data_IF_617216118034
#
_entry.id   IF_617216118034
#
_cell.length_a   1.000
_cell.length_b   1.000
_cell.length_c   1.000
_cell.angle_alpha   90.00
_cell.angle_beta   90.00
_cell.angle_gamma   90.00
#
_symmetry.space_group_name_H-M   'P 1'
#
loop_
_entity.id
_entity.type
_entity.pdbx_description
1 polymer ?
#
# COMPACT_ATOMS: atom_id res chain seq x y z
N UNK A 1 14.23 -13.27 -29.45
CA UNK A 1 15.49 -12.77 -29.57
C UNK A 1 15.19 -11.20 -29.06
N UNK A 2 14.38 -10.62 -30.18
CA UNK A 2 14.20 -8.89 -29.73
C UNK A 2 13.84 -8.60 -28.41
N UNK A 3 12.88 -9.01 -27.73
CA UNK A 3 11.97 -9.54 -26.53
C UNK A 3 13.69 -9.32 -25.36
N UNK A 4 14.49 -10.33 -25.40
CA UNK A 4 15.43 -10.50 -24.85
C UNK A 4 16.72 -9.49 -24.40
N UNK A 5 16.58 -9.25 -25.94
CA UNK A 5 17.93 -8.02 -26.23
C UNK A 5 17.19 -6.82 -25.49
N UNK A 6 16.16 -6.39 -25.46
CA UNK A 6 15.65 -4.95 -24.86
C UNK A 6 15.43 -4.87 -23.68
N UNK A 7 15.14 -6.39 -22.73
CA UNK A 7 15.51 -6.86 -21.20
C UNK A 7 16.83 -6.47 -20.80
N UNK A 8 18.10 -6.88 -21.64
CA UNK A 8 19.24 -6.78 -21.43
C UNK A 8 19.65 -5.46 -21.73
N UNK A 9 19.11 -4.77 -22.48
CA UNK A 9 19.45 -3.19 -22.45
C UNK A 9 18.98 -2.42 -21.53
N UNK A 10 17.69 -2.36 -21.17
CA UNK A 10 17.03 -1.90 -19.92
C UNK A 10 17.42 -2.59 -18.87
N UNK A 11 17.88 -3.51 -18.51
CA UNK A 11 18.22 -4.14 -17.02
C UNK A 11 19.83 -3.55 -16.77
N UNK A 12 20.14 -3.30 -17.87
CA UNK A 12 22.21 -2.48 -18.07
C UNK A 12 21.94 -1.41 -17.48
N UNK A 13 20.66 -0.57 -17.36
CA UNK A 13 20.57 1.00 -16.86
C UNK A 13 20.46 0.60 -15.56
N UNK A 14 19.90 -0.52 -14.63
CA UNK A 14 19.59 -0.41 -13.14
C UNK A 14 20.73 -1.42 -12.42
N UNK A 15 22.19 -1.39 -12.59
CA UNK A 15 22.78 -2.11 -11.84
C UNK A 15 22.39 -3.02 -10.44
N UNK A 16 22.37 -3.74 -10.15
CA UNK A 16 22.47 -3.47 -8.21
C UNK A 16 23.89 -3.16 -7.61
N UNK A 17 23.73 -2.52 -6.90
CA UNK A 17 24.96 -2.11 -5.88
C UNK A 17 25.42 -3.00 -5.21
N UNK A 18 26.71 -2.61 -5.11
CA UNK A 18 27.70 -3.28 -4.51
C UNK A 18 27.40 -4.16 -2.74
N UNK A 19 27.80 -5.35 -2.59
CA UNK A 19 27.67 -5.53 -1.34
C UNK A 19 26.30 -5.56 -0.57
N UNK A 20 25.85 -5.58 -1.32
CA UNK A 20 23.81 -5.59 -0.85
C UNK A 20 23.21 -6.55 -1.26
N UNK A 21 22.23 -7.51 -0.35
CA UNK A 21 21.86 -8.58 -0.83
C UNK A 21 20.37 -7.91 -0.44
N UNK A 22 19.04 -8.18 -1.41
CA UNK A 22 18.00 -8.31 -1.00
C UNK A 22 16.79 -9.75 -0.43
N UNK A 23 16.35 -9.29 0.23
CA UNK A 23 15.02 -10.31 0.34
C UNK A 23 13.81 -9.89 0.54
N UNK A 24 13.09 -10.58 0.09
CA UNK A 24 11.08 -10.27 -0.04
C UNK A 24 10.66 -10.77 0.69
N UNK A 25 10.54 -9.94 1.88
CA UNK A 25 9.70 -10.44 3.02
C UNK A 25 7.97 -10.46 3.14
N UNK A 26 7.42 -10.64 4.29
CA UNK A 26 5.77 -10.64 3.82
C UNK A 26 5.34 -9.30 3.12
N UNK A 27 6.00 -8.19 3.19
CA UNK A 27 5.96 -6.57 2.88
C UNK A 27 6.82 -6.42 1.72
N UNK A 28 7.26 -7.46 1.13
CA UNK A 28 7.64 -7.07 -0.65
C UNK A 28 9.32 -6.95 0.14
N UNK A 29 10.08 -5.86 -1.04
CA UNK A 29 10.70 -5.46 -0.32
C UNK A 29 11.27 -3.69 -0.26
N UNK A 30 12.19 -3.44 0.72
CA UNK A 30 12.10 -3.00 1.71
C UNK A 30 13.97 -2.19 2.33
N UNK A 31 13.95 -0.92 1.83
CA UNK A 31 15.42 -0.67 2.25
C UNK A 31 15.73 1.05 1.89
N UNK A 32 16.59 1.47 2.33
CA UNK A 32 17.05 3.21 1.75
C UNK A 32 16.72 3.07 0.56
N UNK A 33 15.75 4.17 0.41
CA UNK A 33 15.22 4.57 -1.41
C UNK A 33 16.68 4.88 -2.38
N UNK A 34 17.66 5.36 -1.82
CA UNK A 34 19.02 5.60 -2.70
C UNK A 34 19.51 4.03 -3.40
N UNK A 35 18.77 3.31 -2.82
CA UNK A 35 19.50 1.86 -3.55
C UNK A 35 18.57 0.64 -4.22
N UNK A 36 17.46 1.00 -4.25
CA UNK A 36 16.28 0.41 -4.26
C UNK A 36 15.73 0.29 -5.62
N UNK A 37 16.55 1.24 -7.09
CA UNK A 37 16.04 1.77 -7.96
C UNK A 37 15.99 0.28 -9.16
N UNK A 38 17.34 -0.46 -8.80
CA UNK A 38 17.59 -1.91 -9.55
C UNK A 38 16.16 -3.21 -9.01
N UNK A 39 15.96 -3.15 -8.05
CA UNK A 39 15.56 -3.46 -6.80
C UNK A 39 13.65 -3.67 -7.42
N UNK A 40 13.31 -2.44 -7.49
CA UNK A 40 12.23 -1.68 -8.32
C UNK A 40 12.11 -2.09 -9.90
N UNK A 41 12.61 -2.08 -10.57
CA UNK A 41 12.74 -2.72 -11.74
C UNK A 41 12.81 -3.69 -12.00
N UNK A 42 13.67 -4.61 -11.39
CA UNK A 42 13.61 -6.33 -11.39
C UNK A 42 12.29 -6.28 -10.78
N UNK A 43 11.64 -6.09 -9.75
CA UNK A 43 10.36 -6.39 -8.83
C UNK A 43 9.20 -6.56 -10.28
N UNK A 44 9.15 -5.01 -11.57
CA UNK A 44 8.43 -4.49 -12.16
C UNK A 44 7.98 -5.99 -13.28
N UNK A 45 9.75 -6.14 -13.88
CA UNK A 45 9.62 -7.14 -14.19
C UNK A 45 9.00 -8.55 -13.52
N UNK A 46 9.02 -9.28 -12.51
CA UNK A 46 8.76 -10.04 -12.16
C UNK A 46 7.20 -9.83 -12.05
N UNK A 47 6.48 -9.17 -11.62
CA UNK A 47 5.30 -8.79 -11.61
C UNK A 47 4.36 -8.62 -12.92
N UNK A 48 5.68 -8.26 -14.26
CA UNK A 48 5.26 -8.20 -15.97
C UNK A 48 5.15 -9.77 -15.86
N UNK A 49 6.02 -10.55 -15.57
CA UNK A 49 6.07 -12.07 -15.40
C UNK A 49 4.63 -12.80 -15.06
N UNK A 50 4.37 -12.24 -13.75
CA UNK A 50 3.12 -12.71 -13.15
C UNK A 50 1.91 -12.73 -13.66
N UNK A 51 1.63 -11.72 -14.75
CA UNK A 51 0.87 -10.78 -14.80
C UNK A 51 0.29 -11.83 -16.29
N UNK A 52 1.42 -11.88 -17.35
CA UNK A 52 1.14 -12.72 -18.63
C UNK A 52 1.19 -14.50 -18.03
N UNK A 53 1.78 -14.68 -16.82
CA UNK A 53 1.14 -16.11 -16.48
C UNK A 53 -0.24 -16.84 -16.07
N UNK A 54 -0.93 -15.11 -15.62
CA UNK A 54 -1.91 -15.23 -14.90
C UNK A 54 -2.71 -15.16 -16.14
N UNK A 55 -2.96 -14.51 -17.27
CA UNK A 55 -3.20 -13.70 -18.00
C UNK A 55 -3.98 -12.39 -17.22
N UNK A 56 -3.89 -11.80 -16.43
CA UNK A 56 -4.47 -11.16 -15.47
C UNK A 56 -3.98 -9.48 -15.07
N UNK A 57 -4.76 -8.97 -14.83
CA UNK A 57 -4.03 -7.63 -14.21
C UNK A 57 -3.56 -7.73 -12.74
N UNK A 58 -2.44 -7.39 -12.83
CA UNK A 58 -1.23 -7.26 -11.37
C UNK A 58 -1.07 -5.91 -10.72
N UNK A 59 -0.59 -6.11 -9.72
CA UNK A 59 -0.55 -4.77 -9.29
C UNK A 59 0.77 -4.31 -8.37
N UNK A 60 1.63 -3.48 -8.44
CA UNK A 60 2.85 -2.86 -8.02
C UNK A 60 2.35 -1.69 -7.09
N UNK A 61 3.06 -2.15 -6.13
CA UNK A 61 2.56 -0.46 -4.92
C UNK A 61 4.14 -0.10 -4.30
N UNK A 62 4.88 1.16 -4.45
CA UNK A 62 5.58 1.31 -4.19
C UNK A 62 5.77 1.94 -2.91
N UNK A 63 6.00 1.19 -1.69
CA UNK A 63 5.69 2.25 -0.57
C UNK A 63 6.69 1.10 0.58
N UNK A 64 7.09 2.11 1.38
CA UNK A 64 7.70 1.35 2.85
C UNK A 64 6.79 1.24 4.22
N UNK A 65 5.55 1.70 4.04
CA UNK A 65 4.60 1.94 5.08
C UNK A 65 5.10 2.49 6.07
N UNK A 66 5.19 1.70 7.74
CA UNK A 66 5.59 3.05 8.54
C UNK A 66 6.76 3.40 8.39
N UNK A 67 7.52 3.08 7.94
CA UNK A 67 9.49 2.82 7.80
C UNK A 67 9.82 4.28 7.82
N UNK A 68 10.54 5.05 7.98
CA UNK A 68 10.87 6.12 7.76
C UNK A 68 11.27 7.01 6.93
N UNK A 69 10.72 8.30 6.40
CA UNK A 69 10.77 8.64 4.85
C UNK A 69 11.75 8.37 3.86
N UNK A 70 12.88 8.39 4.88
CA UNK A 70 13.99 8.06 3.93
C UNK A 70 14.11 6.75 3.02
N UNK A 71 13.61 5.70 4.17
CA UNK A 71 13.36 4.24 3.42
C UNK A 71 12.38 4.18 1.84
N UNK A 72 11.89 3.26 1.43
CA UNK A 72 10.95 2.64 0.08
C UNK A 72 10.75 1.62 0.15
N UNK A 73 10.06 1.03 -0.71
CA UNK A 73 9.32 -0.48 -1.05
C UNK A 73 9.00 -0.90 -2.70
N UNK A 74 8.74 -1.81 -2.60
CA UNK A 74 7.44 -2.44 -3.82
C UNK A 74 7.37 -3.67 -3.00
N UNK A 75 6.34 -4.12 -3.65
CA UNK A 75 4.51 -5.17 -3.12
C UNK A 75 4.53 -5.22 -4.79
N UNK A 76 4.17 -6.46 -4.73
CA UNK A 76 3.05 -7.17 -5.74
C UNK A 76 1.53 -7.52 -5.34
N UNK A 77 0.80 -6.97 -6.00
CA UNK A 77 -0.60 -7.51 -5.66
C UNK A 77 -0.86 -8.56 -6.45
N UNK A 78 -1.56 -9.93 -6.65
CA UNK A 78 -1.84 -10.95 -7.34
C UNK A 78 -3.30 -10.18 -7.62
N UNK A 79 -4.13 -10.90 -8.78
CA UNK A 79 -4.85 -10.64 -9.31
C UNK A 79 -6.14 -10.59 -8.70
N UNK A 80 -6.52 -11.65 -7.96
CA UNK A 80 -7.61 -11.50 -6.71
C UNK A 80 -7.21 -10.13 -5.61
N UNK A 81 -6.45 -9.59 -6.07
CA UNK A 81 -5.68 -8.29 -5.07
C UNK A 81 -5.09 -8.67 -3.36
N UNK A 82 -5.01 -9.81 -3.36
CA UNK A 82 -3.99 -10.43 -2.55
C UNK A 82 -2.30 -10.16 -2.49
N UNK A 83 -1.76 -10.37 -1.75
CA UNK A 83 0.11 -10.37 -1.91
C UNK A 83 0.19 -11.57 -3.18
N UNK A 84 1.60 -11.19 -3.57
CA UNK A 84 1.97 -12.36 -4.37
C UNK A 84 1.75 -13.28 -3.23
N UNK A 85 1.61 -14.33 -4.40
CA UNK A 85 2.06 -15.89 -3.55
C UNK A 85 3.27 -16.25 -3.31
N UNK A 86 3.39 -16.83 -2.18
CA UNK A 86 4.59 -17.54 -1.37
C UNK A 86 5.31 -17.81 -2.43
N UNK A 87 4.85 -18.87 -3.24
CA UNK A 87 5.43 -19.84 -4.48
C UNK A 87 6.73 -18.98 -5.39
N UNK A 88 6.67 -17.60 -5.63
CA UNK A 88 7.05 -16.89 -6.59
C UNK A 88 8.28 -15.65 -5.66
N UNK A 89 8.33 -15.57 -4.26
CA UNK A 89 9.16 -15.37 -3.15
C UNK A 89 10.56 -15.50 -3.46
N UNK A 90 10.79 -16.87 -3.66
CA UNK A 90 12.45 -16.98 -4.16
C UNK A 90 12.78 -16.91 -5.28
N UNK A 91 11.83 -16.52 -6.25
CA UNK A 91 11.93 -16.12 -7.71
C UNK A 91 12.71 -14.56 -7.48
N UNK A 92 11.55 -13.93 -7.08
CA UNK A 92 11.58 -12.57 -6.71
C UNK A 92 13.49 -12.47 -6.01
N UNK A 93 13.13 -13.17 -4.93
CA UNK A 93 15.04 -12.92 -4.52
C UNK A 93 15.97 -12.95 -5.35
N UNK A 94 15.67 -14.29 -6.21
CA UNK A 94 16.95 -14.61 -7.10
C UNK A 94 17.27 -13.50 -8.04
N UNK A 95 15.88 -12.99 -8.66
CA UNK A 95 16.25 -11.83 -9.54
C UNK A 95 16.69 -10.24 -9.13
N UNK A 96 16.15 -9.95 -7.83
CA UNK A 96 16.54 -9.12 -7.04
C UNK A 96 18.05 -8.95 -6.93
N UNK A 97 18.67 -9.73 -6.96
CA UNK A 97 20.06 -10.34 -6.25
C UNK A 97 20.70 -10.91 -7.23
N UNK A 98 20.48 -11.17 -8.72
CA UNK A 98 20.93 -10.85 -10.03
C UNK A 98 22.52 -10.11 -10.03
N UNK A 99 23.27 -10.68 -10.35
CA UNK A 99 24.91 -9.79 -10.31
C UNK A 99 24.37 -9.05 -11.59
N UNK A 100 24.42 -9.47 -12.79
CA UNK A 100 24.55 -8.97 -13.64
C UNK A 100 23.21 -8.81 -15.06
N UNK A 101 23.27 -8.56 -15.58
CA UNK A 101 22.16 -8.30 -16.88
C UNK A 101 21.97 -9.14 -17.38
N UNK A 102 22.93 -10.31 -17.91
CA UNK A 102 22.86 -11.48 -18.62
C UNK A 102 22.46 -12.55 -17.39
N UNK A 103 23.31 -12.84 -16.84
CA UNK A 103 22.53 -13.36 -15.13
C UNK A 103 21.35 -13.39 -14.71
N UNK A 104 20.60 -12.35 -14.84
CA UNK A 104 19.41 -11.96 -14.58
C UNK A 104 18.52 -12.24 -15.49
N UNK A 105 18.92 -12.06 -17.31
CA UNK A 105 18.09 -12.20 -18.24
C UNK A 105 18.34 -14.00 -18.19
N UNK A 106 18.74 -14.25 -17.83
CA UNK A 106 19.18 -16.19 -18.10
C UNK A 106 17.91 -16.79 -17.00
N UNK A 107 17.79 -15.94 -16.12
CA UNK A 107 17.09 -16.22 -14.79
C UNK A 107 15.64 -15.91 -15.27
N UNK A 108 15.35 -15.23 -15.71
CA UNK A 108 13.95 -14.85 -16.09
C UNK A 108 13.41 -15.88 -17.38
N UNK A 109 14.41 -15.72 -18.38
CA UNK A 109 13.96 -17.08 -19.55
C UNK A 109 14.03 -18.56 -18.96
N UNK A 110 14.88 -18.90 -18.26
CA UNK A 110 14.72 -20.25 -17.25
C UNK A 110 13.03 -20.54 -16.53
N UNK A 111 12.96 -19.49 -15.73
CA UNK A 111 11.63 -19.44 -15.36
C UNK A 111 10.55 -19.05 -16.21
N UNK A 112 10.47 -18.36 -17.17
CA UNK A 112 9.47 -18.36 -17.76
C UNK A 112 9.17 -19.78 -18.85
N UNK A 113 10.19 -20.56 -18.86
CA UNK A 113 10.16 -21.59 -19.67
C UNK A 113 9.44 -22.95 -18.28
N UNK A 114 10.11 -22.52 -17.32
CA UNK A 114 9.53 -23.68 -15.76
C UNK A 114 8.09 -23.42 -15.64
N UNK A 115 7.34 -22.28 -16.08
CA UNK A 115 6.34 -21.89 -15.62
C UNK A 115 5.32 -21.75 -16.70
N UNK A 116 5.71 -22.36 -18.12
CA UNK A 116 5.07 -22.04 -19.10
C UNK A 116 4.58 -20.54 -19.49
N UNK A 117 5.66 -19.30 -19.34
CA UNK A 117 5.02 -17.98 -19.42
C UNK A 117 5.58 -17.73 -21.25
N UNK A 118 4.68 -17.50 -21.77
CA UNK A 118 4.98 -17.11 -23.04
C UNK A 118 5.05 -15.68 -23.31
N UNK A 119 6.70 -15.71 -23.51
CA UNK A 119 7.43 -14.40 -23.70
C UNK A 119 7.15 -14.15 -25.29
N UNK A 120 7.29 -12.96 -25.54
CA UNK A 120 6.63 -12.16 -26.89
C UNK A 120 5.26 -12.37 -27.43
N UNK A 121 4.17 -13.11 -26.56
CA UNK A 121 2.92 -12.83 -27.69
C UNK A 121 2.38 -11.78 -27.45
N UNK A 122 1.57 -11.98 -28.43
CA UNK A 122 0.19 -10.57 -28.83
C UNK A 122 -0.74 -10.37 -27.82
N UNK A 123 -0.78 -10.87 -26.43
CA UNK A 123 -1.63 -10.98 -25.68
C UNK A 123 -0.86 -9.53 -24.74
N UNK A 124 -1.61 -8.33 -24.70
CA UNK A 124 -1.86 -7.46 -24.00
C UNK A 124 -2.03 -7.53 -22.53
N UNK A 125 -1.74 -7.47 -21.21
CA UNK A 125 -2.17 -7.53 -20.16
C UNK A 125 -1.92 -6.53 -19.59
N UNK A 126 -2.00 -5.93 -18.31
CA UNK A 126 -1.99 -4.53 -17.62
C UNK A 126 -1.26 -4.70 -16.08
N UNK A 127 -0.16 -3.71 -15.84
CA UNK A 127 0.01 -3.58 -14.56
C UNK A 127 0.04 -2.31 -13.50
N UNK A 128 -0.80 -2.35 -13.04
CA UNK A 128 -1.36 -1.35 -12.15
C UNK A 128 -0.20 -0.46 -11.16
N UNK A 129 0.50 0.26 -11.56
CA UNK A 129 1.42 1.00 -10.28
C UNK A 129 0.69 2.28 -9.50
N UNK A 130 0.88 1.81 -8.33
CA UNK A 130 0.63 2.83 -7.06
C UNK A 130 1.64 3.23 -6.07
N UNK A 131 1.87 4.20 -5.57
CA UNK A 131 3.22 4.97 -4.73
C UNK A 131 2.09 5.57 -3.51
N UNK A 132 3.04 5.18 -2.40
CA UNK A 132 2.52 6.62 -1.37
C UNK A 132 3.28 7.96 -1.64
N UNK A 133 3.29 8.92 -0.70
CA UNK A 133 3.81 10.55 -1.00
C UNK A 133 5.35 10.04 -0.03
N UNK A 134 6.06 9.27 -0.99
CA UNK A 134 7.69 9.74 -0.14
C UNK A 134 8.77 10.26 -1.58
N UNK A 135 9.09 11.21 -0.91
CA UNK A 135 9.96 11.86 -1.90
C UNK A 135 10.72 10.81 -3.19
N UNK A 136 11.29 9.95 -2.62
CA UNK A 136 11.83 8.76 -3.85
C UNK A 136 10.90 8.26 -4.50
N UNK A 137 9.68 7.69 -4.74
CA UNK A 137 8.50 7.72 -5.31
C UNK A 137 8.49 7.57 -6.38
N UNK A 138 8.92 8.97 -6.96
CA UNK A 138 8.81 9.20 -8.26
C UNK A 138 9.53 8.52 -9.49
N UNK A 139 10.84 8.51 -8.49
CA UNK A 139 12.01 8.18 -9.29
C UNK A 139 12.19 6.59 -9.19
N UNK A 140 11.20 5.82 -8.53
CA UNK A 140 11.40 4.59 -7.94
C UNK A 140 10.00 4.23 -9.40
N UNK A 141 9.11 4.83 -9.86
CA UNK A 141 8.08 4.48 -10.26
C UNK A 141 8.75 4.72 -11.69
N UNK A 142 9.38 5.49 -12.09
CA UNK A 142 10.09 5.43 -13.43
C UNK A 142 10.60 4.40 -13.38
N UNK A 143 11.46 3.72 -12.64
CA UNK A 143 12.26 2.30 -12.51
C UNK A 143 11.62 1.17 -12.77
N UNK A 144 10.03 1.21 -12.35
CA UNK A 144 8.99 0.07 -12.40
C UNK A 144 8.64 0.21 -13.70
N UNK A 145 8.33 1.37 -14.18
CA UNK A 145 7.60 1.78 -15.77
C UNK A 145 8.41 0.83 -16.80
N UNK A 146 9.77 1.28 -16.23
CA UNK A 146 10.93 0.70 -17.41
C UNK A 146 11.05 -0.84 -17.09
N UNK A 147 10.97 -0.79 -16.19
CA UNK A 147 10.91 -3.08 -15.57
C UNK A 147 9.57 -3.50 -16.69
N UNK A 148 8.50 -3.15 -16.28
CA UNK A 148 7.45 -3.58 -17.14
C UNK A 148 7.29 -3.32 -18.81
N UNK A 149 8.01 -1.96 -19.21
CA UNK A 149 8.07 -2.07 -21.02
C UNK A 149 9.35 -2.81 -21.11
N UNK A 150 10.38 -3.54 -20.16
CA UNK A 150 11.12 -4.57 -21.39
C UNK A 150 10.52 -5.55 -21.34
N UNK A 151 9.32 -6.26 -20.89
CA UNK A 151 8.88 -7.19 -20.94
C UNK A 151 7.38 -6.77 -21.98
N UNK A 152 7.26 -7.99 -23.10
CA UNK A 152 7.00 -7.73 -24.69
C UNK A 152 5.43 -8.04 -23.85
N UNK A 153 4.68 -7.32 -24.49
CA UNK A 153 2.90 -7.63 -24.29
C UNK A 153 2.19 -7.57 -22.56
N UNK A 154 3.09 -6.39 -22.22
CA UNK A 154 2.73 -6.06 -20.84
C UNK A 154 2.83 -4.54 -20.73
N UNK A 155 1.62 -3.71 -20.27
CA UNK A 155 1.56 -2.25 -20.18
C UNK A 155 1.47 -1.85 -18.47
N UNK A 156 2.06 -0.87 -18.93
CA UNK A 156 2.09 -0.26 -16.91
C UNK A 156 0.81 1.05 -17.27
N UNK A 157 0.37 1.09 -15.92
CA UNK A 157 -0.81 2.12 -16.06
C UNK A 157 -0.69 2.75 -14.64
N UNK A 158 -0.67 3.69 -14.82
CA UNK A 158 0.20 4.70 -13.62
C UNK A 158 -1.32 4.94 -12.63
N UNK A 159 -1.38 4.50 -11.51
CA UNK A 159 -2.54 5.06 -10.97
C UNK A 159 -1.85 6.26 -9.72
N UNK A 160 -0.85 6.63 -10.09
CA UNK A 160 -0.61 7.73 -9.27
C UNK A 160 -0.25 7.52 -7.67
N UNK A 161 -0.90 8.64 -6.79
CA UNK A 161 -0.86 8.37 -5.15
C UNK A 161 -1.95 7.77 -4.96
N UNK A 162 -1.88 6.90 -4.20
CA UNK A 162 -2.44 5.89 -3.55
C UNK A 162 -2.02 4.96 -2.43
N UNK A 163 -3.50 4.81 -1.35
CA UNK A 163 -2.66 4.10 -0.24
C UNK A 163 -2.68 2.47 -0.93
N UNK A 164 -1.72 1.39 0.24
CA UNK A 164 -2.09 -0.08 -0.23
C UNK A 164 -3.20 -0.31 -0.82
N UNK A 165 -4.16 -0.46 0.15
CA UNK A 165 -6.10 -1.29 0.17
C UNK A 165 -6.21 -0.31 -1.19
N UNK A 166 -5.89 0.94 -1.58
CA UNK A 166 -6.49 1.03 -2.87
C UNK A 166 -6.01 0.55 -4.12
N UNK A 167 -4.99 0.58 -4.05
CA UNK A 167 -4.29 -0.54 -5.17
C UNK A 167 -4.58 -1.88 -5.34
N UNK A 168 -4.73 -2.38 -4.16
CA UNK A 168 -5.01 -4.01 -3.88
C UNK A 168 -6.56 -4.12 -4.49
N UNK A 169 -7.44 -3.14 -3.98
CA UNK A 169 -8.98 -3.12 -4.22
C UNK A 169 -9.19 -2.89 -5.83
N UNK A 170 -8.09 -2.18 -6.56
CA UNK A 170 -8.21 -1.64 -8.17
C UNK A 170 -7.65 -2.96 -8.87
N UNK A 171 -7.13 -3.62 -8.79
CA UNK A 171 -6.24 -4.88 -9.16
C UNK A 171 -7.28 -5.65 -8.88
N UNK A 172 -8.02 -6.28 -7.75
CA UNK A 172 -8.97 -7.21 -8.21
C UNK A 172 -10.66 -6.45 -8.60
N UNK A 173 -10.51 -4.96 -8.97
CA UNK A 173 -11.79 -4.56 -9.40
C UNK A 173 -11.72 -5.01 -10.74
N UNK A 174 -10.31 -4.53 -11.30
CA UNK A 174 -10.51 -4.84 -12.70
C UNK A 174 -10.26 -6.48 -13.21
N UNK A 175 -9.87 -6.96 -12.65
CA UNK A 175 -10.33 -8.83 -13.12
C UNK A 175 -10.96 -8.99 -12.89
N UNK A 176 -12.16 -8.34 -12.23
CA UNK A 176 -13.62 -8.73 -12.28
C UNK A 176 -14.54 -7.72 -13.40
N UNK A 177 -13.70 -7.32 -14.25
CA UNK A 177 -14.40 -6.69 -15.05
C UNK A 177 -15.52 -4.85 -14.64
N UNK A 178 -14.86 -5.04 -13.67
CA UNK A 178 -15.25 -3.70 -12.80
C UNK A 178 -14.35 -2.42 -13.18
N UNK A 179 -14.56 -1.40 -13.04
CA UNK A 179 -13.92 0.22 -12.96
C UNK A 179 -13.81 0.24 -12.15
N UNK A 180 -12.36 0.44 -11.70
CA UNK A 180 -11.57 0.66 -11.10
C UNK A 180 -10.65 2.01 -10.98
N UNK A 181 -11.64 2.94 -10.51
CA UNK A 181 -10.89 4.70 -10.10
C UNK A 181 -11.03 4.67 -8.93
N UNK A 182 -10.08 5.77 -8.26
CA UNK A 182 -10.53 6.26 -6.84
C UNK A 182 -11.87 6.59 -6.45
N UNK A 183 -12.30 7.17 -7.19
CA UNK A 183 -14.17 7.39 -7.00
C UNK A 183 -14.86 6.55 -6.80
N UNK A 184 -14.86 5.17 -7.54
CA UNK A 184 -15.20 4.27 -7.42
C UNK A 184 -15.21 3.63 -6.17
N UNK A 185 -13.47 3.68 -6.04
CA UNK A 185 -13.39 3.01 -4.15
C UNK A 185 -14.36 3.79 -3.55
N UNK A 186 -14.00 5.18 -3.21
CA UNK A 186 -14.67 5.79 -2.21
C UNK A 186 -16.49 5.85 -2.65
N UNK A 187 -16.62 5.68 -3.29
CA UNK A 187 -17.98 5.67 -4.01
C UNK A 187 -18.91 4.19 -3.09
N UNK A 188 -17.79 2.77 -3.41
CA UNK A 188 -18.45 1.77 -2.51
C UNK A 188 -18.23 1.55 -1.25
N UNK A 189 -16.96 2.25 -0.10
CA UNK A 189 -16.89 2.52 0.84
C UNK A 189 -17.67 3.46 1.44
N UNK A 190 -18.50 4.24 1.08
CA UNK A 190 -19.54 5.24 1.33
C UNK A 190 -20.62 4.55 1.37
N UNK A 191 -21.21 4.46 0.18
CA UNK A 191 -22.58 2.99 0.02
C UNK A 191 -22.51 2.11 0.87
N UNK A 192 -21.32 1.01 1.36
CA UNK A 192 -21.41 0.18 2.10
C UNK A 192 -21.72 1.06 3.94
N UNK A 193 -20.74 2.03 4.39
CA UNK A 193 -20.65 2.82 5.65
C UNK A 193 -22.32 3.39 5.80
N UNK A 194 -22.90 3.87 4.49
CA UNK A 194 -24.61 4.14 4.68
C UNK A 194 -25.59 3.36 5.03
N UNK A 195 -25.13 2.06 3.98
CA UNK A 195 -26.25 0.98 4.41
C UNK A 195 -25.55 0.34 5.88
N UNK A 196 -24.69 0.29 6.35
CA UNK A 196 -24.90 0.29 7.65
C UNK A 196 -25.42 1.08 8.95
N UNK A 197 -24.83 2.03 8.39
CA UNK A 197 -25.67 3.37 9.19
C UNK A 197 -27.52 3.61 9.44
N UNK A 198 -27.82 3.18 8.25
CA UNK A 198 -29.16 2.91 7.91
C UNK A 198 -30.24 1.99 9.36
N UNK A 199 -29.13 0.85 9.46
CA UNK A 199 -29.76 -0.21 10.41
C UNK A 199 -29.51 0.26 11.75
N UNK A 200 -28.65 1.84 12.43
CA UNK A 200 -28.77 2.28 13.32
C UNK A 200 -30.04 2.53 14.19
N UNK A 201 -30.55 1.86 14.82
CA UNK A 201 -31.77 2.97 15.63
C UNK A 201 -31.68 4.77 15.83
N UNK A 202 -32.79 4.92 15.31
CA UNK A 202 -32.58 6.62 15.42
C UNK A 202 -32.55 7.38 16.56
N UNK A 203 -32.92 6.69 17.64
CA UNK A 203 -32.73 6.89 18.62
C UNK A 203 -31.20 7.08 19.95
N UNK A 204 -30.57 6.23 18.88
CA UNK A 204 -29.12 5.86 19.61
C UNK A 204 -28.07 7.09 18.95
N UNK A 205 -28.74 7.61 17.62
CA UNK A 205 -27.87 8.45 16.37
C UNK A 205 -28.14 10.12 17.27
N UNK A 206 -28.86 10.29 18.23
CA UNK A 206 -29.52 11.35 18.76
C UNK A 206 -28.41 12.20 19.85
N UNK A 207 -26.83 11.28 20.23
CA UNK A 207 -26.35 11.68 21.02
C UNK A 207 -25.00 12.14 19.88
N UNK A 208 -24.78 13.40 19.48
CA UNK A 208 -23.94 14.23 18.93
C UNK A 208 -21.93 14.36 19.53
N UNK A 209 -22.38 13.80 20.66
CA UNK A 209 -20.77 13.59 21.50
C UNK A 209 -20.57 12.17 21.12
N UNK A 210 -21.00 11.18 20.96
CA UNK A 210 -20.40 9.53 20.01
C UNK A 210 -19.85 9.97 18.84
N UNK A 211 -20.22 11.09 18.01
CA UNK A 211 -20.30 10.62 16.57
C UNK A 211 -18.92 11.32 16.07
N UNK A 212 -18.15 12.26 16.96
CA UNK A 212 -16.60 11.99 16.25
C UNK A 212 -15.54 11.55 16.83
N UNK A 213 -14.73 11.55 15.49
CA UNK A 213 -13.08 10.83 15.39
C UNK A 213 -12.66 11.98 14.77
N UNK A 214 -11.38 11.88 16.08
CA UNK A 214 -10.12 12.51 15.37
C UNK A 214 -9.00 11.60 14.67
N UNK A 215 -8.56 11.69 13.78
CA UNK A 215 -7.78 10.87 12.66
C UNK A 215 -6.16 11.28 12.61
N UNK A 216 -5.40 10.92 13.29
CA UNK A 216 -4.03 11.10 12.98
C UNK A 216 -3.65 10.36 11.73
N UNK A 217 -3.50 11.31 10.34
CA UNK A 217 -3.11 10.76 9.21
C UNK A 217 -1.40 10.75 9.23
N UNK A 218 -0.74 10.58 10.09
CA UNK A 218 0.73 10.13 9.86
C UNK A 218 1.62 10.56 9.01
N UNK A 219 0.59 11.84 8.80
CA UNK A 219 1.61 12.77 7.36
C UNK A 219 1.83 11.71 5.69
N UNK A 220 0.83 10.71 5.87
CA UNK A 220 1.42 9.91 4.70
C UNK A 220 -0.09 9.93 3.87
N UNK A 221 0.09 9.05 3.08
CA UNK A 221 -1.14 9.06 1.67
C UNK A 221 -2.88 9.23 2.09
N UNK A 222 -2.52 8.60 3.50
CA UNK A 222 -3.69 8.16 4.14
C UNK A 222 -5.18 9.23 4.09
N UNK A 223 -4.23 10.26 4.77
CA UNK A 223 -4.95 11.40 5.57
C UNK A 223 -5.53 12.18 4.71
N UNK A 224 -4.64 12.32 3.38
CA UNK A 224 -5.44 13.06 2.40
C UNK A 224 -6.38 12.02 1.57
N UNK A 225 -6.26 10.75 0.97
CA UNK A 225 -7.52 10.53 0.96
C UNK A 225 -8.67 10.12 1.79
N UNK A 226 -8.50 10.09 3.22
CA UNK A 226 -9.82 10.46 4.32
C UNK A 226 -10.44 11.72 4.22
N UNK A 227 -9.72 13.11 4.16
CA UNK A 227 -9.88 14.34 3.38
C UNK A 227 -11.64 14.26 2.63
N UNK A 228 -10.91 13.34 1.15
CA UNK A 228 -11.46 13.20 0.13
C UNK A 228 -12.52 12.07 0.23
N UNK A 229 -12.53 11.33 0.82
CA UNK A 229 -13.57 10.29 1.67
C UNK A 229 -14.72 10.78 2.67
N UNK A 230 -14.23 11.51 3.50
CA UNK A 230 -15.01 11.82 4.72
C UNK A 230 -16.07 12.93 4.17
N UNK A 231 -16.33 13.69 2.84
CA UNK A 231 -17.38 14.13 2.60
C UNK A 231 -18.24 13.29 1.77
N UNK A 232 -18.41 12.59 1.87
CA UNK A 232 -18.86 11.36 1.24
C UNK A 232 -19.81 10.32 2.40
N UNK A 233 -18.96 10.49 3.54
CA UNK A 233 -19.47 9.80 5.11
C UNK A 233 -20.73 10.76 5.08
N UNK A 234 -21.95 9.82 5.85
CA UNK A 234 -22.72 11.04 6.93
C UNK A 234 -23.05 10.14 8.31
N UNK A 235 -23.48 10.91 9.15
CA UNK A 235 -23.49 10.61 10.32
C UNK A 235 -22.12 10.25 11.17
N UNK A 236 -20.78 10.59 10.99
CA UNK A 236 -20.09 10.39 11.75
C UNK A 236 -18.89 11.77 11.64
N UNK A 237 -18.68 12.60 12.58
CA UNK A 237 -17.53 13.90 12.43
C UNK A 237 -16.30 13.29 12.22
N UNK A 238 -15.49 13.09 11.70
CA UNK A 238 -13.92 13.05 11.26
C UNK A 238 -13.57 14.60 11.02
N UNK A 239 -12.33 14.51 12.24
CA UNK A 239 -11.23 15.47 12.18
C UNK A 239 -9.95 14.88 11.91
N UNK A 240 -9.11 15.32 11.06
CA UNK A 240 -7.78 14.53 10.60
C UNK A 240 -6.92 15.86 11.13
N UNK A 241 -5.90 15.00 11.75
CA UNK A 241 -4.50 15.70 11.49
C UNK A 241 -3.73 15.31 10.81
N UNK A 242 -2.53 15.93 10.94
CA UNK A 242 -1.01 15.04 10.32
C UNK A 242 -1.40 14.99 8.91
N UNK A 243 -2.00 15.36 8.32
CA UNK A 243 -2.07 14.96 6.39
C UNK A 243 -0.98 15.87 5.86
N UNK A 244 0.15 15.69 6.71
CA UNK A 244 1.48 15.78 5.29
C UNK A 244 1.84 17.80 4.64
N UNK A 245 0.73 18.53 4.79
CA UNK A 245 0.24 19.70 4.19
C UNK A 245 1.20 20.71 5.51
N UNK A 246 1.22 20.41 6.72
CA UNK A 246 1.82 21.55 7.50
C UNK A 246 3.46 21.60 7.92
N UNK A 247 4.04 20.75 7.20
CA UNK A 247 5.61 20.45 7.44
C UNK A 247 6.11 19.30 8.25
N UNK A 248 5.11 18.19 8.11
CA UNK A 248 5.10 16.87 9.32
C UNK A 248 5.86 16.20 8.31
N UNK A 249 6.72 15.24 8.89
CA UNK A 249 7.70 14.27 8.55
C UNK A 249 6.92 12.61 8.34
N UNK A 250 6.81 12.15 7.40
CA UNK A 250 6.04 10.94 7.68
C UNK A 250 6.73 9.84 8.77
N UNK A 251 5.32 9.31 9.45
CA UNK A 251 5.73 8.30 10.67
C UNK A 251 6.52 8.73 11.78
N UNK A 252 7.14 10.14 11.83
CA UNK A 252 8.17 10.78 12.99
C UNK A 252 6.76 11.80 14.18
N UNK A 253 7.36 10.45 15.36
CA UNK A 253 6.38 11.12 16.26
C UNK A 253 4.85 11.01 16.25
N UNK A 254 4.04 10.50 15.04
CA UNK A 254 2.87 10.33 14.61
C UNK A 254 3.20 8.84 13.64
N UNK A 255 1.90 8.38 13.75
CA UNK A 255 0.87 6.88 12.52
C UNK A 255 1.11 6.12 14.05
N UNK A 256 -0.22 5.01 13.36
CA UNK A 256 -0.31 3.73 14.14
C UNK A 256 1.08 2.98 14.84
N UNK A 257 2.21 2.89 14.04
CA UNK A 257 3.11 2.13 14.24
C UNK A 257 3.85 2.90 15.82
N UNK A 258 3.81 4.13 15.88
CA UNK A 258 4.48 4.81 16.48
C UNK A 258 3.47 4.79 18.29
N UNK A 259 2.20 5.04 17.76
CA UNK A 259 1.39 4.52 18.97
C UNK A 259 0.70 3.80 19.32
N UNK A 260 1.41 2.75 18.62
CA UNK A 260 1.25 1.19 18.93
C UNK A 260 2.18 1.51 19.99
N UNK A 261 3.80 1.25 19.43
CA UNK A 261 5.29 1.03 20.55
C UNK A 261 5.40 2.19 21.80
N UNK A 262 5.45 3.27 21.28
CA UNK A 262 5.63 3.98 22.52
C UNK A 262 4.48 3.86 23.23
N UNK A 263 3.21 3.84 22.74
CA UNK A 263 2.02 4.16 23.93
C UNK A 263 2.06 5.45 24.36
N UNK A 264 1.91 6.17 23.70
CA UNK A 264 1.76 8.02 23.62
C UNK A 264 0.98 8.29 22.58
N UNK A 265 0.28 10.19 23.04
CA UNK A 265 -0.23 10.79 22.10
C UNK A 265 0.37 10.99 20.78
N UNK A 266 0.11 10.19 19.91
CA UNK A 266 1.28 11.26 18.59
C UNK A 266 0.95 13.11 18.45
N UNK A 267 1.99 13.41 17.90
CA UNK A 267 2.24 14.99 17.86
C UNK A 267 0.92 15.53 17.09
N UNK A 268 0.37 16.51 17.65
CA UNK A 268 -0.95 17.28 17.54
C UNK A 268 -1.66 16.61 18.38
N UNK A 269 -1.62 15.76 19.73
CA UNK A 269 -2.77 15.15 20.19
C UNK A 269 -1.80 15.32 21.72
N UNK A 270 -3.20 15.68 22.54
CA UNK A 270 -3.01 16.23 23.99
C UNK A 270 -4.42 16.39 24.60
N UNK A 271 -4.24 17.14 25.82
CA UNK A 271 -4.86 17.25 26.97
C UNK A 271 -6.16 17.70 26.35
N UNK A 272 -6.49 18.61 25.48
CA UNK A 272 -7.61 19.26 24.78
C UNK A 272 -8.37 17.76 23.68
N UNK A 273 -7.94 16.42 23.79
CA UNK A 273 -8.39 15.58 23.51
C UNK A 273 -8.99 14.09 24.21
N UNK A 274 -8.82 14.84 25.38
CA UNK A 274 -8.94 13.54 27.01
C UNK A 274 -10.07 13.17 26.71
N UNK A 275 -10.41 11.77 26.74
CA UNK A 275 -11.71 10.97 26.09
C UNK A 275 -12.08 11.22 25.04
N UNK A 276 -11.63 11.90 24.21
CA UNK A 276 -12.44 11.73 22.48
C UNK A 276 -11.93 10.76 22.34
N UNK A 277 -12.13 10.04 21.31
CA UNK A 277 -12.34 8.33 20.15
C UNK A 277 -11.39 8.94 19.51
N UNK A 278 -9.73 8.65 19.40
CA UNK A 278 -8.82 8.72 18.37
C UNK A 278 -8.89 7.28 17.38
N UNK A 279 -7.97 7.71 16.68
CA UNK A 279 -7.42 6.81 15.75
C UNK A 279 -5.69 7.28 14.88
N UNK A 280 -5.04 6.47 14.83
CA UNK A 280 -4.04 6.95 13.48
C UNK A 280 -3.58 5.71 12.81
N UNK A 281 -3.82 6.18 11.38
CA UNK A 281 -3.21 5.39 10.04
C UNK A 281 -1.40 5.16 10.64
N UNK A 282 -1.02 4.80 9.49
CA UNK A 282 -0.01 4.28 9.25
C UNK A 282 0.19 4.80 7.92
N UNK A 283 1.47 4.87 7.35
CA UNK A 283 2.00 6.14 6.21
C UNK A 283 1.64 5.50 5.19
N UNK A 284 1.01 4.50 4.51
CA UNK A 284 0.09 4.03 3.37
C UNK A 284 -1.15 3.54 3.77
N UNK A 285 -1.69 3.03 4.85
CA UNK A 285 -2.92 3.07 5.06
C UNK A 285 -3.28 1.59 5.12
N UNK A 286 -2.39 0.83 5.17
CA UNK A 286 -2.80 -0.14 5.74
C UNK A 286 -2.77 -1.26 7.14
N UNK A 287 -2.64 0.27 8.29
CA UNK A 287 -2.92 -0.45 9.36
C UNK A 287 -3.65 0.58 10.49
N UNK A 288 -4.41 0.60 10.81
CA UNK A 288 -5.34 1.49 11.92
C UNK A 288 -5.20 1.01 13.50
N UNK A 289 -4.78 1.83 14.15
CA UNK A 289 -5.35 1.35 15.94
C UNK A 289 -5.71 2.79 16.51
N UNK A 290 -7.02 2.32 17.68
CA UNK A 290 -7.42 3.47 18.02
C UNK A 290 -6.68 4.13 19.41
N UNK A 291 -6.91 5.05 19.77
CA UNK A 291 -6.76 5.46 21.28
C UNK A 291 -7.59 6.26 22.07
N UNK A 292 -7.55 6.35 22.99
CA UNK A 292 -7.80 7.26 23.83
C UNK A 292 -6.84 8.54 24.78
N UNK A 293 -6.79 9.82 24.90
CA UNK A 293 -5.96 10.41 26.00
C UNK A 293 -6.39 9.98 27.23
N UNK A 294 -5.53 9.97 28.34
CA UNK A 294 -6.25 9.32 29.47
C UNK A 294 -6.50 10.69 30.32
N UNK A 295 -5.24 11.50 30.56
CA UNK A 295 -5.34 12.59 31.44
C UNK A 295 -4.69 14.06 30.29
N UNK A 296 -5.12 15.36 30.96
CA UNK A 296 -4.85 16.25 30.84
C UNK A 296 -3.48 16.67 31.54
N UNK A 297 -2.75 15.91 31.89
CA UNK A 297 -1.71 16.02 32.42
C UNK A 297 -0.42 14.87 31.90
N UNK A 298 -0.63 14.38 31.01
CA UNK A 298 -0.11 12.81 30.88
C UNK A 298 -0.27 12.46 28.95
N UNK A 299 0.83 12.25 28.22
CA UNK A 299 0.52 11.74 27.27
C UNK A 299 0.12 10.40 26.95
N UNK A 300 0.09 10.13 28.16
CA UNK A 300 -0.24 8.19 27.81
C UNK A 300 -1.70 8.37 28.28
N UNK A 301 -1.94 6.81 26.90
CA UNK A 301 -2.87 6.46 26.04
C UNK A 301 -3.35 5.06 26.58
N UNK A 302 -5.30 4.76 26.54
CA UNK A 302 -5.42 3.87 26.27
C UNK A 302 -5.60 3.22 24.97
N UNK A 303 -5.03 2.40 24.54
CA UNK A 303 -4.29 1.65 23.43
C UNK A 303 -5.43 0.53 22.79
N UNK A 304 -5.87 0.88 21.84
CA UNK A 304 -6.92 0.00 21.28
C UNK A 304 -6.61 -0.70 19.99
N UNK A 305 -5.84 -1.62 20.03
CA UNK A 305 -5.02 -2.08 18.66
C UNK A 305 -5.69 -3.48 17.78
N UNK A 306 -5.32 -3.93 17.05
CA UNK A 306 -6.16 -5.26 16.35
C UNK A 306 -6.22 -6.13 17.46
N UNK A 307 -5.87 -6.30 18.51
CA UNK A 307 -6.62 -7.69 19.22
C UNK A 307 -7.53 -7.25 19.95
N UNK A 308 -7.80 -5.53 20.47
CA UNK A 308 -8.89 -5.55 20.72
C UNK A 308 -10.59 -5.23 19.64
N UNK A 309 -9.48 -5.14 18.29
CA UNK A 309 -10.21 -4.46 17.28
C UNK A 309 -10.82 -5.76 16.98
N UNK A 310 -10.27 -7.00 16.62
CA UNK A 310 -10.95 -8.18 16.34
C UNK A 310 -12.67 -8.85 17.27
N UNK A 311 -12.20 -8.73 17.90
CA UNK A 311 -13.23 -9.59 19.34
C UNK A 311 -14.32 -8.60 19.22
N UNK A 312 -14.00 -6.83 19.27
CA UNK A 312 -15.18 -6.60 18.99
C UNK A 312 -16.15 -6.67 17.63
N UNK A 313 -15.58 -6.96 16.11
CA UNK A 313 -16.11 -7.23 14.91
C UNK A 313 -16.74 -8.76 15.54
N UNK A 314 -15.88 -9.39 15.86
CA UNK A 314 -16.17 -10.84 15.99
C UNK A 314 -18.34 -10.62 16.94
N UNK A 315 -17.75 -10.13 17.88
CA UNK A 315 -19.12 -9.75 18.67
C UNK A 315 -19.92 -9.52 17.69
N UNK A 316 -19.88 -8.34 16.94
CA UNK A 316 -21.27 -7.66 15.93
C UNK A 316 -21.28 -8.69 15.18
N UNK A 317 -20.71 -9.82 14.80
CA UNK A 317 -20.83 -10.96 13.43
C UNK A 317 -21.67 -11.64 14.07
N UNK A 318 -21.77 -11.96 15.09
CA UNK A 318 -22.56 -12.98 16.09
C UNK A 318 -23.89 -12.84 16.67
N UNK A 319 -24.00 -11.60 16.63
CA UNK A 319 -25.28 -10.99 17.48
C UNK A 319 -26.22 -10.65 15.99
N UNK A 320 -25.95 -11.29 14.86
CA UNK A 320 -27.18 -11.77 13.79
C UNK A 320 -27.86 -13.25 13.94
#
# INVERSE_FOLDING_TARGET
>A
MAAIQNLLEASSLFPIPSGLSFSYGTAGFRSDASVLSSTVFRSAVVAALRSLATGATVGLMITASHNPVGDNGVKIADPDGGMMTQRWEPFADRVANAPDPHSLVQLIVQFAEEEDIPLGGMKSSEILLGRDTRPSGEALLEAAKKGISAVAGVVAVDMGILTTPQLHWMVRSRNKGMKASEFDYFSQIANSFRCLIDLVPKELLKNKVEGKLIVDGANGVGGGKLEELKVMLTGLEIEIRNVGRDGGVLNEGVGADYVQKEKVAPSGFGSADVGTRCASLDGDADRLVYFRVLSPSSNTIDLVDGDKILPSLLYLSRSN
#
